data_IF_689780749740
#
_entry.id   IF_689780749740
#
_cell.length_a   1.000
_cell.length_b   1.000
_cell.length_c   1.000
_cell.angle_alpha   90.00
_cell.angle_beta   90.00
_cell.angle_gamma   90.00
#
_symmetry.space_group_name_H-M   'P 1'
#
loop_
_entity.id
_entity.type
_entity.pdbx_description
1 polymer ?
#
# COMPACT_ATOMS: atom_id res chain seq x y z
N UNK A 1 12.96 -6.36 29.38
CA UNK A 1 12.17 -4.56 29.36
C UNK A 1 10.96 -4.68 28.83
N UNK A 2 9.69 -4.46 29.45
CA UNK A 2 8.71 -4.17 28.32
C UNK A 2 9.33 -3.20 27.68
N UNK A 3 8.80 -3.50 26.06
CA UNK A 3 8.97 -2.31 24.75
C UNK A 3 8.32 -1.74 24.81
N UNK A 4 7.93 0.00 25.04
CA UNK A 4 6.78 0.52 25.15
C UNK A 4 6.92 1.54 23.93
N UNK A 5 5.98 2.42 23.47
CA UNK A 5 6.03 3.00 22.40
C UNK A 5 6.70 4.49 22.42
N UNK A 6 6.98 4.88 23.57
CA UNK A 6 7.65 6.25 23.94
C UNK A 6 8.76 5.45 23.67
N UNK A 7 9.58 4.87 23.86
CA UNK A 7 11.04 4.06 23.69
C UNK A 7 11.32 4.06 22.59
N UNK A 8 9.94 3.68 21.34
CA UNK A 8 10.11 3.65 20.03
C UNK A 8 10.66 4.10 19.13
N UNK A 9 9.48 5.52 19.56
CA UNK A 9 9.60 6.98 19.18
C UNK A 9 10.48 7.40 19.36
N UNK A 10 11.83 7.60 20.42
CA UNK A 10 12.32 7.98 20.25
C UNK A 10 13.64 7.39 19.88
N UNK A 11 14.10 6.23 19.51
CA UNK A 11 14.70 5.28 18.49
C UNK A 11 14.02 5.97 17.59
N UNK A 12 13.07 5.80 16.55
CA UNK A 12 12.96 6.23 15.32
C UNK A 12 13.42 7.43 15.10
N UNK A 13 12.98 8.56 15.99
CA UNK A 13 12.96 9.83 15.56
C UNK A 13 14.32 10.13 15.74
N UNK A 14 15.37 9.36 17.21
CA UNK A 14 16.55 9.97 16.83
C UNK A 14 17.70 9.17 16.40
N UNK A 15 17.72 7.98 16.04
CA UNK A 15 18.44 7.19 15.72
C UNK A 15 18.33 6.70 14.23
N UNK A 16 17.46 7.19 13.38
CA UNK A 16 16.84 6.89 12.12
C UNK A 16 17.41 5.05 11.49
N UNK A 17 16.96 4.46 12.42
CA UNK A 17 17.73 3.21 12.15
C UNK A 17 16.90 2.93 10.67
N UNK A 18 17.96 1.47 10.26
CA UNK A 18 17.54 0.99 9.11
C UNK A 18 15.92 0.14 8.80
N UNK A 19 15.48 0.36 8.07
CA UNK A 19 13.94 -0.69 7.84
C UNK A 19 14.14 -1.80 8.09
N UNK A 20 15.41 -2.82 8.28
CA UNK A 20 15.76 -3.65 8.59
C UNK A 20 15.48 -3.70 10.01
N UNK A 21 16.45 -3.12 10.98
CA UNK A 21 16.33 -2.69 12.16
C UNK A 21 15.62 -2.63 12.74
N UNK A 22 14.70 -1.42 12.05
CA UNK A 22 13.32 -0.89 13.09
C UNK A 22 12.18 -2.32 12.95
N UNK A 23 12.55 -3.27 11.67
CA UNK A 23 11.10 -4.57 11.65
C UNK A 23 12.02 -5.67 12.61
N UNK A 24 12.98 -5.97 12.88
CA UNK A 24 13.54 -6.46 13.76
C UNK A 24 13.31 -6.73 15.42
N UNK A 25 13.74 -4.85 15.67
CA UNK A 25 13.33 -4.72 17.11
C UNK A 25 11.43 -4.51 17.29
N UNK A 26 11.23 -3.69 16.55
CA UNK A 26 9.58 -3.40 15.84
C UNK A 26 9.15 -3.52 15.14
N UNK A 27 8.47 -5.46 15.41
CA UNK A 27 7.55 -6.10 13.88
C UNK A 27 6.25 -5.23 14.21
N UNK A 28 6.15 -5.01 15.39
CA UNK A 28 4.52 -4.69 16.03
C UNK A 28 4.50 -3.16 14.91
N UNK A 29 5.39 -2.26 14.58
CA UNK A 29 5.28 -1.42 13.46
C UNK A 29 4.73 -1.84 12.18
N UNK A 30 4.67 -3.40 11.67
CA UNK A 30 4.90 -3.41 10.56
C UNK A 30 3.39 -4.38 10.49
N UNK A 31 2.70 -4.63 11.05
CA UNK A 31 1.52 -4.90 11.64
C UNK A 31 0.18 -3.73 11.48
N UNK A 32 -0.93 -3.98 10.62
CA UNK A 32 -1.89 -3.11 10.35
C UNK A 32 -2.18 -2.72 11.08
N UNK A 33 -2.90 -3.73 11.99
CA UNK A 33 -3.93 -2.87 13.33
C UNK A 33 -2.99 -2.06 14.35
N UNK A 34 -1.53 -2.59 14.22
CA UNK A 34 -0.65 -1.52 15.49
C UNK A 34 -0.73 -0.52 14.83
N UNK A 35 -0.36 -0.10 13.20
CA UNK A 35 -0.09 1.39 12.42
C UNK A 35 -0.99 1.77 12.75
N UNK A 36 -2.25 1.23 12.52
CA UNK A 36 -3.60 2.23 12.73
C UNK A 36 -3.66 2.51 14.01
N UNK A 37 -3.55 1.53 14.81
CA UNK A 37 -3.43 2.38 16.19
C UNK A 37 -2.42 3.33 17.16
N UNK A 38 -1.62 3.27 16.22
CA UNK A 38 -0.19 3.87 16.41
C UNK A 38 -0.51 5.52 16.03
N UNK A 39 -0.70 5.42 15.03
CA UNK A 39 -1.49 6.82 13.88
C UNK A 39 -2.34 7.29 14.50
N UNK A 40 -3.51 6.93 15.20
CA UNK A 40 -4.52 7.33 15.67
C UNK A 40 -4.25 7.65 17.61
N UNK A 41 -2.99 7.14 18.00
CA UNK A 41 -2.85 7.54 19.12
C UNK A 41 -1.44 8.85 18.82
N UNK A 42 -0.99 9.28 17.79
CA UNK A 42 -0.62 10.10 17.77
C UNK A 42 -0.89 11.35 16.93
N UNK A 43 -2.04 11.08 16.50
CA UNK A 43 -2.60 12.15 15.64
C UNK A 43 -4.38 12.15 16.01
N UNK A 44 -5.01 11.41 16.70
CA UNK A 44 -6.16 11.21 17.04
C UNK A 44 -6.87 10.81 16.15
N UNK A 45 -6.53 10.65 14.78
CA UNK A 45 -7.79 10.37 13.42
C UNK A 45 -7.47 8.83 13.43
N UNK A 46 -8.46 8.40 12.58
CA UNK A 46 -8.38 7.08 11.83
C UNK A 46 -7.62 6.99 10.33
N UNK A 47 -6.29 6.52 10.64
CA UNK A 47 -5.81 6.13 9.65
C UNK A 47 -6.50 5.38 8.02
N UNK A 48 -6.94 4.54 8.06
CA UNK A 48 -7.45 3.73 7.03
C UNK A 48 -8.69 4.78 6.44
N UNK A 49 -9.50 5.28 7.52
CA UNK A 49 -10.60 6.03 7.17
C UNK A 49 -10.15 7.16 6.12
N UNK A 50 -9.10 8.18 7.02
CA UNK A 50 -8.70 9.45 6.44
C UNK A 50 -8.40 8.95 4.98
N UNK A 51 -7.44 7.84 4.93
CA UNK A 51 -6.50 7.66 4.04
C UNK A 51 -7.43 7.26 2.55
N UNK A 52 -8.31 6.46 2.70
CA UNK A 52 -9.71 6.37 1.75
C UNK A 52 -10.30 7.42 1.35
N UNK A 53 -10.31 8.17 2.58
CA UNK A 53 -10.94 9.59 1.96
C UNK A 53 -9.99 10.74 1.49
N UNK A 54 -9.25 10.85 1.56
CA UNK A 54 -8.37 11.49 1.02
C UNK A 54 -7.99 10.75 -0.80
N UNK A 55 -7.50 9.62 -1.01
CA UNK A 55 -7.17 8.99 -1.85
C UNK A 55 -8.38 8.98 -2.98
N UNK A 56 -9.92 9.09 -2.25
CA UNK A 56 -10.63 9.47 -3.23
C UNK A 56 -10.92 10.68 -3.81
N UNK A 57 -10.62 11.83 -2.27
CA UNK A 57 -10.88 13.69 -2.92
C UNK A 57 -9.69 14.07 -3.86
N UNK A 58 -8.49 12.76 -4.47
CA UNK A 58 -7.37 13.57 -4.55
C UNK A 58 -6.96 12.13 -5.80
N UNK A 59 -7.96 11.10 -6.27
CA UNK A 59 -8.04 10.05 -7.42
C UNK A 59 -8.10 10.78 -8.80
N UNK A 60 -9.36 11.97 -9.17
CA UNK A 60 -8.88 12.88 -10.15
C UNK A 60 -8.22 13.85 -10.75
N UNK A 61 -7.09 14.08 -9.50
CA UNK A 61 -5.58 14.54 -9.97
C UNK A 61 -4.69 13.44 -9.86
N UNK A 62 -4.79 12.55 -9.11
CA UNK A 62 -3.76 11.42 -9.70
C UNK A 62 -4.13 11.06 -11.21
N UNK A 63 -4.96 10.78 -11.95
CA UNK A 63 -5.70 10.36 -12.94
C UNK A 63 -4.91 11.04 -13.55
N UNK A 64 -5.50 12.18 -13.47
CA UNK A 64 -4.42 13.47 -14.44
C UNK A 64 -3.37 13.70 -14.22
N UNK A 65 -2.47 13.36 -13.24
CA UNK A 65 -1.10 13.04 -13.13
C UNK A 65 -0.24 12.23 -14.18
N UNK A 66 -1.62 10.80 -14.17
CA UNK A 66 -0.89 9.86 -14.68
C UNK A 66 -0.94 10.11 -16.26
N UNK A 67 -2.03 10.40 -16.50
CA UNK A 67 -1.98 10.72 -18.19
C UNK A 67 -1.19 11.62 -18.67
N UNK A 68 -0.52 12.73 -17.72
CA UNK A 68 0.34 13.04 -18.13
C UNK A 68 1.60 12.44 -18.37
N UNK A 69 1.73 11.53 -18.06
CA UNK A 69 3.10 10.76 -17.79
C UNK A 69 3.72 10.28 -19.28
N UNK A 70 5.13 10.13 -20.06
CA UNK A 70 5.11 9.61 -21.46
C UNK A 70 6.17 8.72 -21.00
N UNK A 71 6.21 7.86 -21.77
CA UNK A 71 7.86 6.76 -21.74
C UNK A 71 7.18 5.24 -21.93
N UNK A 72 8.32 4.45 -21.20
CA UNK A 72 7.95 3.41 -20.92
C UNK A 72 6.78 3.10 -19.72
N UNK A 73 6.41 3.98 -19.05
CA UNK A 73 5.17 4.26 -18.00
C UNK A 73 4.08 4.33 -18.89
N UNK A 74 4.11 4.74 -19.51
CA UNK A 74 2.56 5.23 -20.33
C UNK A 74 1.99 3.95 -20.39
N UNK A 75 2.60 3.09 -20.85
CA UNK A 75 2.31 1.43 -21.39
C UNK A 75 1.17 0.89 -20.34
N UNK A 76 1.69 1.10 -19.43
CA UNK A 76 1.66 0.27 -18.01
C UNK A 76 0.16 1.21 -17.31
N UNK A 77 0.58 2.88 -17.37
CA UNK A 77 -0.97 3.39 -16.78
C UNK A 77 -1.71 3.49 -17.92
N UNK A 78 -2.10 3.36 -19.27
CA UNK A 78 -2.60 2.78 -20.08
C UNK A 78 -3.58 1.79 -20.04
N UNK A 79 -2.99 0.79 -19.47
CA UNK A 79 -3.08 -0.45 -19.25
C UNK A 79 -4.52 -0.10 -17.82
N UNK A 80 -3.71 0.41 -16.65
CA UNK A 80 -4.54 0.73 -16.26
C UNK A 80 -5.62 1.27 -16.11
N UNK A 81 -5.44 2.60 -16.90
CA UNK A 81 -7.00 2.87 -17.23
C UNK A 81 -7.91 2.25 -18.20
N UNK A 82 -7.47 1.08 -18.51
CA UNK A 82 -8.11 1.27 -19.64
C UNK A 82 -9.16 -0.65 -18.19
N UNK A 83 -8.76 -0.71 -17.45
CA UNK A 83 -9.90 -1.77 -16.03
C UNK A 83 -10.76 -0.39 -15.37
N UNK A 84 -10.23 1.15 -15.90
CA UNK A 84 -11.89 1.99 -15.43
C UNK A 84 -12.46 2.36 -16.73
N UNK A 85 -11.83 1.65 -17.72
CA UNK A 85 -12.99 1.35 -18.79
C UNK A 85 -13.86 0.37 -18.95
N UNK A 86 -13.21 -0.91 -17.80
CA UNK A 86 -14.41 -2.11 -17.87
C UNK A 86 -15.11 -2.35 -16.73
N UNK A 87 -14.44 -1.50 -15.62
CA UNK A 87 -15.28 -1.62 -14.44
C UNK A 87 -14.80 0.05 -13.65
N UNK A 88 -15.81 0.55 -13.73
CA UNK A 88 -15.66 1.96 -12.67
C UNK A 88 -16.01 2.40 -11.36
N UNK A 89 -16.25 1.11 -10.71
CA UNK A 89 -16.34 1.30 -8.76
C UNK A 89 -15.06 2.24 -8.29
N UNK A 90 -16.07 2.97 -7.28
CA UNK A 90 -14.86 3.16 -6.50
C UNK A 90 -13.72 2.28 -5.83
N UNK A 91 -13.54 1.31 -6.03
CA UNK A 91 -12.94 -0.02 -5.92
C UNK A 91 -11.79 0.25 -7.17
N UNK A 92 -12.13 -0.20 -8.02
CA UNK A 92 -11.48 -0.07 -9.20
C UNK A 92 -10.69 1.32 -9.31
N UNK A 93 -11.31 2.14 -9.17
CA UNK A 93 -10.32 3.85 -8.92
C UNK A 93 -9.64 3.92 -8.34
N UNK A 94 -9.69 3.32 -6.79
CA UNK A 94 -8.44 3.21 -5.72
C UNK A 94 -7.81 2.34 -6.11
N UNK A 95 -8.01 1.40 -6.64
CA UNK A 95 -6.76 0.25 -7.04
C UNK A 95 -5.75 1.03 -7.98
N UNK A 96 -6.76 1.49 -9.71
CA UNK A 96 -5.89 2.06 -10.31
C UNK A 96 -4.80 3.59 -9.73
N UNK A 97 -5.60 4.22 -9.01
CA UNK A 97 -4.58 5.44 -8.46
C UNK A 97 -3.38 5.29 -7.30
N UNK A 98 -3.63 4.20 -7.23
CA UNK A 98 -2.62 3.40 -6.09
C UNK A 98 -1.35 2.78 -7.22
N UNK A 99 -1.84 1.74 -8.12
CA UNK A 99 -1.18 0.98 -8.85
C UNK A 99 -0.50 2.51 -9.58
N UNK A 100 -0.91 3.48 -10.17
CA UNK A 100 -0.41 4.25 -10.92
C UNK A 100 0.81 5.15 -10.39
N UNK A 101 0.44 5.50 -9.23
CA UNK A 101 1.13 5.96 -8.27
C UNK A 101 2.67 5.35 -8.11
N UNK A 102 2.51 4.02 -7.71
CA UNK A 102 3.69 2.98 -7.64
C UNK A 102 4.80 3.37 -9.06
N UNK A 103 3.83 3.18 -10.61
CA UNK A 103 4.00 3.05 -11.96
C UNK A 103 5.00 4.55 -11.99
N UNK A 104 4.32 5.90 -11.48
CA UNK A 104 5.12 6.60 -11.50
C UNK A 104 6.17 7.23 -10.55
N UNK A 105 6.11 6.64 -9.40
CA UNK A 105 7.26 7.13 -8.79
C UNK A 105 8.81 6.09 -9.03
N UNK A 106 8.57 5.37 -9.84
CA UNK A 106 9.16 4.64 -10.16
C UNK A 106 9.85 3.14 -9.31
N UNK A 107 9.10 2.92 -8.14
CA UNK A 107 9.34 2.28 -7.05
C UNK A 107 8.83 0.75 -8.24
N UNK A 108 10.33 -0.04 -7.81
CA UNK A 108 10.54 -1.13 -8.52
C UNK A 108 9.25 -2.41 -8.03
N UNK A 109 8.74 -3.10 -8.94
CA UNK A 109 7.64 -3.63 -8.33
C UNK A 109 7.69 -5.00 -7.67
N UNK A 110 9.25 -5.12 -7.90
CA UNK A 110 10.11 -6.12 -6.89
C UNK A 110 9.88 -6.37 -5.42
N UNK A 111 10.10 -4.42 -5.31
CA UNK A 111 9.99 -4.24 -3.96
C UNK A 111 8.59 -4.12 -2.80
N UNK A 112 7.52 -4.28 -4.04
CA UNK A 112 5.88 -4.29 -3.57
C UNK A 112 5.28 -5.48 -3.49
N UNK A 113 5.61 -5.78 -4.45
CA UNK A 113 4.71 -7.16 -4.37
C UNK A 113 5.28 -8.21 -4.80
N UNK A 114 4.86 -9.72 -4.25
CA UNK A 114 5.28 -10.78 -4.10
C UNK A 114 4.00 -11.84 -4.74
N UNK A 115 5.03 -12.68 -5.72
CA UNK A 115 3.72 -13.76 -6.09
C UNK A 115 3.73 -14.99 -5.30
N UNK A 116 2.62 -15.52 -4.82
CA UNK A 116 2.71 -17.06 -4.20
C UNK A 116 2.67 -17.71 -5.09
N UNK A 117 4.12 -18.41 -4.85
CA UNK A 117 4.31 -19.76 -4.94
C UNK A 117 3.94 -20.44 -3.55
N UNK A 118 2.49 -20.97 -3.45
CA UNK A 118 2.09 -21.94 -2.76
C UNK A 118 3.28 -22.14 -1.32
N UNK A 119 3.00 -22.26 0.06
CA UNK A 119 3.64 -22.86 1.49
C UNK A 119 4.79 -21.82 1.90
N UNK A 120 4.13 -21.04 2.34
CA UNK A 120 4.73 -19.99 3.11
C UNK A 120 4.37 -18.83 4.17
N UNK A 121 4.31 -19.50 5.54
CA UNK A 121 4.14 -18.85 6.34
C UNK A 121 3.89 -17.08 6.73
N UNK A 122 2.90 -16.76 6.77
CA UNK A 122 2.12 -15.36 7.13
C UNK A 122 2.69 -14.30 7.67
N UNK A 123 3.79 -14.88 8.87
CA UNK A 123 4.20 -13.82 9.74
C UNK A 123 5.61 -12.95 9.63
N UNK A 124 5.17 -12.04 8.39
CA UNK A 124 6.63 -11.43 8.81
C UNK A 124 6.50 -10.37 7.27
N UNK A 125 5.55 -10.34 6.35
CA UNK A 125 5.15 -9.45 5.51
C UNK A 125 4.71 -8.09 5.40
N UNK A 126 5.82 -7.12 5.49
CA UNK A 126 5.07 -5.65 5.20
C UNK A 126 4.02 -5.57 4.45
N UNK A 127 2.33 -4.90 4.56
CA UNK A 127 1.52 -4.56 3.63
C UNK A 127 1.75 -4.81 2.05
N UNK A 128 1.81 -6.33 2.03
CA UNK A 128 2.03 -6.44 0.16
C UNK A 128 0.55 -6.77 -0.38
N UNK A 129 0.33 -6.21 -1.40
CA UNK A 129 -0.84 -6.28 -2.30
C UNK A 129 -1.15 -7.90 -3.08
N UNK A 130 -2.32 -9.00 -2.24
CA UNK A 130 -2.29 -10.10 -2.47
C UNK A 130 -2.68 -10.03 -3.88
N UNK A 131 -2.64 -10.03 -5.08
CA UNK A 131 -3.22 -10.65 -6.19
C UNK A 131 -3.24 -12.12 -6.26
N UNK A 132 -4.21 -12.90 -6.12
CA UNK A 132 -4.56 -14.01 -6.27
C UNK A 132 -5.15 -14.29 -8.36
N UNK A 133 -3.94 -14.74 -8.59
CA UNK A 133 -4.31 -15.08 -10.20
C UNK A 133 -4.17 -16.80 -10.93
N UNK A 134 -5.25 -16.97 -10.72
CA UNK A 134 -5.61 -18.40 -11.41
C UNK A 134 -7.27 -18.49 -11.86
N UNK A 135 -7.52 -18.09 -12.76
CA UNK A 135 -8.45 -18.64 -13.97
C UNK A 135 -10.04 -19.36 -13.80
N UNK A 136 -10.60 -17.96 -14.42
CA UNK A 136 -12.39 -17.65 -14.44
C UNK A 136 -12.87 -17.87 -13.76
N UNK A 137 -14.07 -17.02 -13.26
CA UNK A 137 -14.22 -15.78 -13.65
C UNK A 137 -15.17 -15.15 -12.57
N UNK A 138 -14.87 -13.69 -12.03
CA UNK A 138 -15.41 -13.08 -11.56
C UNK A 138 -15.93 -13.76 -10.18
N UNK A 139 -14.88 -13.08 -8.87
CA UNK A 139 -15.12 -12.49 -7.55
C UNK A 139 -13.91 -12.18 -6.84
N UNK A 140 -14.28 -10.40 -6.75
CA UNK A 140 -13.72 -10.05 -5.59
C UNK A 140 -12.18 -10.16 -5.40
N UNK A 141 -11.38 -9.51 -5.62
CA UNK A 141 -10.25 -9.10 -5.22
C UNK A 141 -10.78 -8.64 -3.87
N UNK A 142 -9.86 -9.06 -2.56
CA UNK A 142 -9.71 -9.04 -1.52
C UNK A 142 -8.62 -8.15 -0.90
N UNK A 143 -8.99 -7.11 -0.64
CA UNK A 143 -7.71 -5.93 -0.03
C UNK A 143 -7.83 -6.55 1.17
N UNK A 144 -6.62 -7.09 1.64
CA UNK A 144 -6.30 -7.53 3.26
C UNK A 144 -5.37 -6.66 3.95
N UNK A 145 -6.30 -5.59 4.53
CA UNK A 145 -5.54 -4.70 5.75
C UNK A 145 -4.82 -5.72 7.33
#
# INVERSE_FOLDING_TARGET
MAKTFSIRRQEVVNQEPSVSDLKERWPALFDAAQINQEFRQITTVSLETTFIAKLDHYSSKIMSLLSSRGGAAKVKIQHLQNILLQDNSVEARREVAICGLMVYLREKEDDLFKEEDGDGDITGELMKIVTTQVGIPAAHAKIVL
#
